data_IF_508502770415
#
_entry.id   IF_508502770415
#
_cell.length_a   1.000
_cell.length_b   1.000
_cell.length_c   1.000
_cell.angle_alpha   90.00
_cell.angle_beta   90.00
_cell.angle_gamma   90.00
#
_symmetry.space_group_name_H-M   'P 1'
#
loop_
_entity.id
_entity.type
_entity.pdbx_description
1 polymer ?
#
# COMPACT_ATOMS: atom_id res chain seq x y z
N UNK A 1 15.00 -13.63 -4.64
CA UNK A 1 15.65 -13.15 -3.19
C UNK A 1 14.35 -14.00 -2.83
N UNK A 2 14.05 -14.43 -1.64
CA UNK A 2 12.98 -15.02 -0.77
C UNK A 2 12.88 -13.59 0.39
N UNK A 3 11.54 -13.12 0.30
CA UNK A 3 10.75 -12.18 0.48
C UNK A 3 9.68 -12.69 1.73
N UNK A 4 10.05 -13.25 2.45
CA UNK A 4 9.47 -13.64 3.64
C UNK A 4 9.86 -12.31 4.68
N UNK A 5 8.65 -11.68 5.52
CA UNK A 5 8.41 -10.63 6.14
C UNK A 5 8.67 -11.06 7.49
N UNK A 6 10.15 -10.61 7.79
CA UNK A 6 10.89 -11.72 8.91
C UNK A 6 10.40 -10.60 10.80
N UNK A 7 9.87 -9.81 10.16
CA UNK A 7 9.82 -9.07 11.54
C UNK A 7 8.34 -8.05 11.79
N UNK A 8 7.71 -8.32 12.99
CA UNK A 8 6.34 -7.58 13.39
C UNK A 8 6.91 -6.10 13.36
N UNK A 9 6.27 -5.01 12.72
CA UNK A 9 6.61 -3.43 13.12
C UNK A 9 6.12 -3.33 13.92
N UNK A 10 6.79 -2.40 14.92
CA UNK A 10 6.15 -1.46 15.84
C UNK A 10 5.06 -0.26 15.62
N UNK A 11 4.23 0.15 16.43
CA UNK A 11 3.31 1.39 16.53
C UNK A 11 3.91 2.81 15.87
N UNK A 12 5.27 2.79 16.56
CA UNK A 12 5.95 4.10 16.51
C UNK A 12 7.05 4.14 15.02
N UNK A 13 6.61 2.90 14.37
CA UNK A 13 7.88 2.71 13.11
C UNK A 13 6.52 3.11 11.94
N UNK A 14 5.42 3.35 11.95
CA UNK A 14 3.93 3.54 11.06
C UNK A 14 4.49 5.17 10.43
N UNK A 15 4.66 6.23 11.33
CA UNK A 15 5.29 7.11 10.71
C UNK A 15 6.31 7.58 8.99
N UNK A 16 7.06 6.53 9.82
CA UNK A 16 8.23 6.53 9.20
C UNK A 16 8.04 6.00 7.54
N UNK A 17 7.09 4.76 7.54
CA UNK A 17 6.53 3.82 6.74
C UNK A 17 5.47 4.16 6.32
N UNK A 18 5.08 5.62 6.21
CA UNK A 18 3.86 6.34 5.55
C UNK A 18 4.75 7.05 5.10
N UNK A 19 5.96 7.90 5.12
CA UNK A 19 6.56 8.50 4.88
C UNK A 19 7.62 8.40 3.93
N UNK A 20 7.65 7.28 3.98
CA UNK A 20 8.74 6.54 2.61
C UNK A 20 7.12 6.08 1.56
N UNK A 21 6.05 5.95 1.82
CA UNK A 21 5.23 5.02 0.75
C UNK A 21 4.50 6.29 0.33
N UNK A 22 4.79 8.03 0.75
CA UNK A 22 4.19 8.96 0.34
C UNK A 22 5.60 9.11 -0.62
N UNK A 23 6.70 9.08 -0.81
CA UNK A 23 7.79 9.62 -1.64
C UNK A 23 7.53 8.47 -2.56
N UNK A 24 7.25 6.91 -2.38
CA UNK A 24 6.75 6.43 -3.79
C UNK A 24 5.99 6.69 -4.58
N UNK A 25 4.42 7.31 -3.57
CA UNK A 25 3.43 7.79 -4.29
C UNK A 25 4.20 8.97 -5.14
N UNK A 26 4.24 10.22 -4.89
CA UNK A 26 4.66 11.19 -5.61
C UNK A 26 5.64 10.74 -6.89
N UNK A 27 6.71 9.82 -6.78
CA UNK A 27 7.46 9.20 -7.73
C UNK A 27 6.47 8.05 -8.80
N UNK A 28 5.13 7.84 -8.43
CA UNK A 28 4.33 7.28 -9.19
C UNK A 28 3.78 8.26 -10.18
N UNK A 29 2.97 9.70 -9.01
CA UNK A 29 2.30 10.57 -9.58
C UNK A 29 3.18 11.33 -10.96
N UNK A 30 4.21 11.46 -10.81
CA UNK A 30 5.52 12.37 -11.42
C UNK A 30 5.51 11.36 -12.98
N UNK A 31 6.11 9.93 -12.72
CA UNK A 31 6.29 9.21 -13.99
C UNK A 31 5.03 9.12 -14.08
N UNK A 32 3.79 9.29 -13.69
CA UNK A 32 2.54 8.93 -14.91
C UNK A 32 2.16 10.58 -15.52
N UNK A 33 2.65 11.38 -15.07
CA UNK A 33 2.01 12.56 -15.19
C UNK A 33 3.31 13.04 -16.37
N UNK A 34 4.80 12.81 -16.14
CA UNK A 34 5.42 12.63 -17.67
C UNK A 34 4.60 11.76 -18.87
N UNK A 35 4.33 10.75 -18.37
CA UNK A 35 4.09 10.21 -19.63
C UNK A 35 2.53 10.69 -20.19
N UNK A 36 2.24 11.76 -19.89
CA UNK A 36 0.44 12.05 -19.95
C UNK A 36 0.58 13.56 -20.83
N UNK A 37 2.23 14.08 -20.38
CA UNK A 37 2.08 15.54 -20.75
C UNK A 37 1.78 16.20 -20.15
N UNK A 38 1.38 16.34 -18.90
CA UNK A 38 1.15 17.04 -17.87
C UNK A 38 2.20 17.98 -16.62
N UNK A 39 2.12 19.08 -17.32
CA UNK A 39 3.23 20.00 -16.05
C UNK A 39 2.74 20.83 -14.94
N UNK A 40 1.91 20.78 -15.42
CA UNK A 40 0.99 21.63 -13.92
C UNK A 40 1.49 20.92 -12.59
N UNK A 41 2.18 21.60 -11.16
CA UNK A 41 2.55 21.66 -10.14
C UNK A 41 1.28 21.23 -9.35
N UNK A 42 0.65 21.94 -9.62
CA UNK A 42 -1.09 22.11 -8.45
C UNK A 42 -1.66 20.64 -8.60
N UNK A 43 -1.48 20.60 -9.52
CA UNK A 43 -2.57 19.18 -10.25
C UNK A 43 -1.89 17.74 -9.79
N UNK A 44 -0.07 17.89 -10.00
CA UNK A 44 0.34 17.05 -9.45
C UNK A 44 0.51 16.69 -7.94
N UNK A 45 0.39 17.76 -7.20
CA UNK A 45 0.47 18.03 -5.34
C UNK A 45 -1.08 17.47 -5.16
N UNK A 46 -2.24 18.05 -6.05
CA UNK A 46 -3.88 17.95 -5.64
C UNK A 46 -3.68 16.11 -5.97
N UNK A 47 -3.97 15.15 -7.01
CA UNK A 47 -3.01 14.09 -7.04
C UNK A 47 -2.81 13.09 -6.15
N UNK A 48 -1.35 13.59 -5.76
CA UNK A 48 -0.67 12.70 -4.68
C UNK A 48 -1.60 13.29 -3.27
N UNK A 49 -2.35 14.43 -2.99
CA UNK A 49 -3.22 14.08 -1.97
C UNK A 49 -4.15 12.75 -2.05
N UNK A 50 -5.19 13.00 -2.97
CA UNK A 50 -6.21 12.28 -2.98
C UNK A 50 -6.07 10.45 -3.36
N UNK A 51 -5.03 10.38 -4.09
CA UNK A 51 -4.33 9.12 -4.31
C UNK A 51 -3.76 8.70 -3.58
N UNK A 52 -2.84 9.11 -2.40
CA UNK A 52 -1.91 8.53 -1.41
C UNK A 52 -2.85 7.33 -0.63
N UNK A 53 -3.88 7.80 -0.09
CA UNK A 53 -4.30 6.71 0.68
C UNK A 53 -4.64 5.08 0.41
N UNK A 54 -5.37 5.27 -1.14
CA UNK A 54 -6.13 4.01 -1.71
C UNK A 54 -4.87 3.70 -2.21
N UNK A 55 -4.07 4.23 -2.78
CA UNK A 55 -2.52 3.97 -3.28
C UNK A 55 -1.63 3.10 -2.67
N UNK A 56 -1.97 3.62 -1.35
CA UNK A 56 -0.81 2.60 -0.43
C UNK A 56 -1.71 1.38 0.32
N UNK A 57 -2.85 1.00 0.22
CA UNK A 57 -3.92 0.47 0.49
C UNK A 57 -3.92 -0.93 -0.35
N UNK A 58 -3.83 -0.86 -1.69
CA UNK A 58 -3.36 -1.63 -3.12
C UNK A 58 -2.14 -1.95 -2.77
N UNK A 59 -1.16 -0.86 -2.50
CA UNK A 59 0.50 -1.63 -2.52
C UNK A 59 0.62 -2.33 -2.38
N UNK A 60 0.46 -2.18 -0.28
CA UNK A 60 0.86 -3.01 0.75
C UNK A 60 0.02 -4.61 0.17
N UNK A 61 -1.21 -4.45 -0.10
CA UNK A 61 -1.69 -5.55 -0.66
C UNK A 61 -1.37 -6.20 -1.18
N UNK A 62 -1.25 -6.08 -2.78
CA UNK A 62 -0.75 -6.46 -3.94
C UNK A 62 1.09 -7.36 -3.43
N UNK A 63 1.65 -6.22 -3.02
CA UNK A 63 2.96 -6.53 -2.36
C UNK A 63 2.68 -8.13 -1.24
N UNK A 64 1.97 -8.12 -0.72
CA UNK A 64 1.70 -9.39 0.80
C UNK A 64 0.85 -10.33 -0.16
N UNK A 65 -0.13 -9.98 -1.19
CA UNK A 65 -0.36 -11.34 -1.43
C UNK A 65 1.12 -11.54 -2.50
N UNK A 66 1.32 -11.59 -2.87
CA UNK A 66 2.64 -11.88 -3.77
C UNK A 66 3.83 -12.76 -3.34
N UNK A 67 4.15 -11.81 -2.10
CA UNK A 67 5.09 -12.44 -1.51
C UNK A 67 5.20 -13.03 -0.06
N UNK A 68 3.66 -12.88 0.32
CA UNK A 68 3.97 -13.13 2.17
C UNK A 68 2.60 -14.79 1.62
N UNK A 69 2.84 -15.66 2.25
CA UNK A 69 2.21 -16.65 2.04
C UNK A 69 1.79 -17.09 3.51
N UNK A 70 1.70 -16.33 5.05
CA UNK A 70 1.50 -16.59 5.71
C UNK A 70 -0.40 -15.18 6.19
N UNK A 71 -1.55 -16.22 6.13
CA UNK A 71 -2.59 -15.47 5.86
C UNK A 71 -2.83 -14.37 6.88
N UNK A 72 -2.54 -13.91 7.77
CA UNK A 72 -3.00 -13.36 8.39
C UNK A 72 -2.17 -12.30 9.05
N UNK A 73 -1.53 -11.72 8.20
CA UNK A 73 -0.30 -10.53 8.05
C UNK A 73 -0.69 -9.59 7.19
N UNK A 74 -0.20 -8.43 7.02
CA UNK A 74 0.26 -7.30 6.16
C UNK A 74 1.29 -7.20 5.77
N UNK A 75 2.09 -7.21 4.79
CA UNK A 75 3.46 -6.61 4.24
C UNK A 75 3.56 -5.03 4.30
N UNK A 76 3.88 -4.58 5.17
CA UNK A 76 4.27 -2.79 5.46
C UNK A 76 4.94 -2.53 4.79
N UNK A 77 6.43 -3.05 4.66
CA UNK A 77 7.46 -2.40 4.27
C UNK A 77 8.32 -3.17 3.81
N UNK A 78 9.80 -3.67 3.18
CA UNK A 78 10.96 -4.51 3.48
C UNK A 78 11.10 -5.15 4.55
N UNK A 79 10.73 -6.11 4.50
CA UNK A 79 10.73 -7.26 5.74
C UNK A 79 9.63 -6.68 6.61
N UNK A 80 8.68 -5.93 6.47
CA UNK A 80 8.32 -5.06 7.97
C UNK A 80 6.41 -5.79 7.82
N UNK A 81 5.86 -6.51 8.85
CA UNK A 81 4.36 -6.86 9.27
C UNK A 81 3.81 -6.37 9.98
N UNK A 82 2.55 -6.06 9.60
CA UNK A 82 2.00 -6.22 10.84
C UNK A 82 0.66 -7.30 10.76
N UNK A 83 0.28 -7.42 12.15
CA UNK A 83 -0.67 -8.82 12.06
C UNK A 83 -2.08 -8.15 11.70
N UNK A 84 -3.24 -9.20 11.50
CA UNK A 84 -4.51 -9.05 11.39
C UNK A 84 -4.95 -8.11 12.37
N UNK A 85 -5.01 -7.89 13.67
CA UNK A 85 -5.38 -7.73 15.34
C UNK A 85 -4.29 -6.56 15.58
N UNK A 86 -3.52 -5.96 14.77
CA UNK A 86 -2.52 -4.99 15.23
C UNK A 86 -3.25 -3.77 15.84
N UNK A 87 -4.38 -3.06 15.23
CA UNK A 87 -5.53 -2.35 15.58
C UNK A 87 -5.68 -2.62 17.44
N UNK A 88 -6.15 -3.30 17.67
CA UNK A 88 -6.42 -4.03 19.00
C UNK A 88 -5.33 -3.76 20.04
N UNK A 89 -4.50 -3.80 19.66
CA UNK A 89 -2.89 -3.45 20.40
C UNK A 89 -2.38 -2.63 20.42
N UNK A 90 -2.53 -1.73 19.59
CA UNK A 90 -1.74 -0.36 20.34
C UNK A 90 -3.19 0.22 20.41
N UNK A 91 -2.51 1.26 21.02
CA UNK A 91 -3.19 3.14 22.05
C UNK A 91 -3.44 3.80 21.08
N UNK A 92 -2.47 3.89 19.65
CA UNK A 92 -2.94 5.07 18.72
C UNK A 92 -2.84 4.05 17.63
N UNK A 93 -4.30 3.26 16.75
CA UNK A 93 -4.01 2.50 15.42
C UNK A 93 -3.17 3.10 14.82
N UNK A 94 -3.04 4.55 14.44
CA UNK A 94 -3.13 5.62 13.51
C UNK A 94 -3.24 5.01 12.10
N UNK A 95 -2.31 5.11 11.32
CA UNK A 95 -2.82 4.81 9.73
C UNK A 95 -3.53 3.09 9.68
N UNK A 96 -3.77 2.21 10.74
CA UNK A 96 -4.71 0.55 10.82
C UNK A 96 -5.81 0.66 11.86
N UNK A 97 -6.23 1.76 11.94
CA UNK A 97 -7.27 2.27 12.38
C UNK A 97 -8.36 1.85 12.18
N UNK A 98 -9.82 1.17 12.29
CA UNK A 98 -10.82 0.58 11.32
C UNK A 98 -10.59 -0.87 11.03
N UNK A 99 -9.51 -1.32 11.71
CA UNK A 99 -9.43 -2.41 11.51
C UNK A 99 -8.69 -2.70 9.75
N UNK A 100 -8.23 -1.87 9.50
CA UNK A 100 -7.70 -1.53 7.86
C UNK A 100 -6.66 -3.32 7.37
N UNK A 101 -5.84 -3.42 8.92
CA UNK A 101 -5.33 -4.58 8.48
C UNK A 101 -5.99 -5.35 8.30
N UNK A 102 -7.37 -6.27 8.81
CA UNK A 102 -8.27 -7.17 8.56
C UNK A 102 -9.41 -7.02 7.54
N UNK A 103 -9.50 -6.07 7.00
CA UNK A 103 -10.19 -5.63 6.11
C UNK A 103 -9.45 -6.08 4.75
N UNK A 104 -8.16 -5.57 4.69
CA UNK A 104 -6.95 -5.40 3.58
C UNK A 104 -7.00 -6.63 3.50
N UNK A 105 -7.24 -7.85 4.43
CA UNK A 105 -6.36 -9.25 4.30
C UNK A 105 -8.23 -9.23 3.65
N UNK A 106 -9.08 -9.65 3.91
CA UNK A 106 -10.15 -10.18 3.68
C UNK A 106 -10.71 -9.47 2.20
N UNK A 107 -10.63 -8.41 2.03
CA UNK A 107 -11.41 -7.79 0.54
C UNK A 107 -10.50 -7.38 -0.15
N UNK A 108 -9.16 -7.60 -0.04
CA UNK A 108 -8.07 -7.36 -1.33
C UNK A 108 -7.33 -8.17 -1.00
N UNK A 109 -6.05 -8.70 0.07
CA UNK A 109 -5.12 -9.57 -0.14
C UNK A 109 -5.59 -11.24 -0.48
N UNK A 110 -6.30 -12.15 -0.12
CA UNK A 110 -7.10 -13.00 -0.61
C UNK A 110 -7.79 -12.76 -1.45
N UNK A 111 -8.36 -12.00 -2.44
CA UNK A 111 -8.59 -12.16 -3.91
C UNK A 111 -7.70 -11.81 -4.51
N UNK A 112 -6.41 -11.24 -4.45
CA UNK A 112 -5.51 -10.85 -5.07
C UNK A 112 -4.30 -12.05 -5.07
N UNK A 113 -4.78 -12.90 -4.28
CA UNK A 113 -3.98 -14.07 -3.93
C UNK A 113 -4.81 -15.14 -4.75
N UNK A 114 -6.23 -15.39 -5.03
CA UNK A 114 -6.74 -16.16 -5.66
C UNK A 114 -6.51 -15.68 -7.39
N UNK A 115 -6.61 -14.55 -7.21
CA UNK A 115 -6.50 -13.99 -8.78
C UNK A 115 -5.10 -14.21 -9.36
N UNK A 116 -4.09 -14.73 -8.60
CA UNK A 116 -2.69 -14.59 -9.08
C UNK A 116 -2.24 -13.34 -9.93
N UNK A 117 -2.83 -12.13 -9.22
CA UNK A 117 -2.10 -11.12 -9.80
C UNK A 117 -0.52 -10.76 -10.49
N UNK A 118 -0.56 -10.48 -11.35
CA UNK A 118 0.53 -9.77 -12.22
C UNK A 118 1.03 -8.62 -12.02
N UNK A 119 2.47 -8.61 -12.14
CA UNK A 119 3.14 -7.25 -12.01
C UNK A 119 2.71 -6.01 -12.83
N UNK A 120 2.04 -6.34 -14.42
CA UNK A 120 1.39 -5.64 -15.08
C UNK A 120 -0.20 -5.71 -14.90
N UNK A 121 -0.98 -6.28 -14.46
CA UNK A 121 -2.05 -6.03 -13.63
C UNK A 121 -1.95 -4.93 -12.20
N UNK A 122 -1.31 -5.00 -11.88
CA UNK A 122 -1.14 -4.07 -10.82
C UNK A 122 -0.64 -3.05 -10.72
N UNK A 123 0.12 -2.71 -12.25
CA UNK A 123 0.80 -1.05 -12.52
C UNK A 123 -0.52 -0.51 -13.03
N UNK A 124 -1.45 -1.49 -13.90
CA UNK A 124 -2.52 -0.87 -14.54
C UNK A 124 -3.46 0.06 -13.60
N UNK A 125 -3.61 -1.46 -12.06
CA UNK A 125 -4.76 -0.75 -11.31
C UNK A 125 -4.03 0.56 -10.40
N UNK A 126 -2.69 0.45 -10.03
CA UNK A 126 -2.05 2.12 -9.65
C UNK A 126 -2.57 3.38 -10.63
N UNK A 127 -2.04 2.41 -11.54
CA UNK A 127 -2.38 3.91 -12.86
C UNK A 127 -4.26 4.76 -12.22
N UNK A 128 -4.56 3.42 -12.98
CA UNK A 128 -6.13 3.65 -12.72
C UNK A 128 -6.60 4.32 -11.40
N UNK A 129 -6.06 4.04 -9.96
CA UNK A 129 -5.95 4.53 -8.35
C UNK A 129 -5.52 6.06 -8.92
N UNK A 130 -4.79 6.31 -9.49
CA UNK A 130 -3.84 7.48 -8.80
C UNK A 130 -4.84 8.84 -10.38
N UNK A 131 -5.06 8.27 -11.75
CA UNK A 131 -5.96 9.10 -12.49
C UNK A 131 -7.56 8.88 -12.13
N UNK A 132 -7.65 8.44 -10.97
CA UNK A 132 -9.25 8.57 -10.44
C UNK A 132 -9.97 10.09 -10.06
N UNK A 133 -10.41 10.56 -11.00
CA UNK A 133 -11.19 12.23 -11.13
C UNK A 133 -11.44 12.87 -9.43
#
# INVERSE_FOLDING_TARGET
>A
MRYDSFREVEAGELPAIAHRNLIAAIDWVDHLFDIIDIQNLDDKVATVKHCFAPLMVFAFSVVTAKNAKQPDIVCVCNFGHVKRDCCLRWTEPYHFANRLAERSIDELISPFRRMNIKEEEAALMKAIIIANP
#
